data_IF_418821741201
#
_entry.id   IF_418821741201
#
_cell.length_a   1.000
_cell.length_b   1.000
_cell.length_c   1.000
_cell.angle_alpha   90.00
_cell.angle_beta   90.00
_cell.angle_gamma   90.00
#
_symmetry.space_group_name_H-M   'P 1'
#
loop_
_entity.id
_entity.type
_entity.pdbx_description
1 polymer ?
#
# COMPACT_ATOMS: atom_id res chain seq x y z
N UNK A 1 7.08 6.85 -5.09
CA UNK A 1 5.22 6.36 -4.24
C UNK A 1 5.78 4.95 -5.02
N UNK A 2 5.58 3.86 -5.59
CA UNK A 2 5.68 2.08 -6.14
C UNK A 2 6.80 2.33 -4.62
N UNK A 3 8.23 2.35 -4.94
CA UNK A 3 9.29 2.07 -4.18
C UNK A 3 8.99 1.94 -2.43
N UNK A 4 8.54 3.44 -2.23
CA UNK A 4 7.71 3.83 -0.46
C UNK A 4 7.21 2.90 -0.09
N UNK A 5 5.77 2.56 -1.15
CA UNK A 5 4.81 1.49 -0.72
C UNK A 5 5.47 0.33 -0.47
N UNK A 6 6.55 -0.25 -1.90
CA UNK A 6 6.87 -1.58 -1.35
C UNK A 6 7.57 -1.64 -0.15
N UNK A 7 8.09 -0.64 0.21
CA UNK A 7 9.23 -0.74 1.76
C UNK A 7 7.69 -0.82 2.87
N UNK A 8 6.92 0.12 2.98
CA UNK A 8 5.91 -0.29 3.90
C UNK A 8 5.51 -1.22 4.05
N UNK A 9 5.19 -2.21 3.05
CA UNK A 9 4.12 -3.35 3.11
C UNK A 9 5.31 -4.05 3.69
N UNK A 10 6.80 -3.93 3.03
CA UNK A 10 7.36 -5.46 3.37
C UNK A 10 7.49 -5.01 4.93
N UNK A 11 7.57 -4.01 5.22
CA UNK A 11 7.70 -3.71 6.59
C UNK A 11 6.50 -4.38 7.69
N UNK A 12 5.05 -4.41 6.95
CA UNK A 12 3.83 -4.67 7.75
C UNK A 12 4.12 -6.54 7.21
N UNK A 13 4.87 -7.07 6.35
CA UNK A 13 4.62 -8.23 5.78
C UNK A 13 5.62 -9.20 6.55
N UNK A 14 6.80 -8.10 7.09
CA UNK A 14 7.72 -8.99 7.68
C UNK A 14 8.70 -9.46 6.50
N UNK A 15 8.71 -9.18 5.09
CA UNK A 15 9.48 -9.72 3.77
C UNK A 15 10.25 -8.61 3.70
N UNK A 16 11.62 -9.25 3.17
CA UNK A 16 12.23 -8.22 2.06
C UNK A 16 11.34 -7.36 1.17
N UNK A 17 11.62 -6.09 0.64
CA UNK A 17 10.29 -5.32 -0.48
C UNK A 17 11.28 -6.19 -1.47
N UNK A 18 12.49 -6.29 -1.75
CA UNK A 18 12.88 -6.88 -3.48
C UNK A 18 11.88 -8.46 -3.59
N UNK A 19 10.95 -9.16 -2.56
CA UNK A 19 10.32 -10.27 -2.37
C UNK A 19 8.63 -9.92 -3.10
N UNK A 20 8.53 -8.43 -3.28
CA UNK A 20 7.18 -8.19 -3.32
C UNK A 20 7.12 -7.75 -4.61
N UNK A 21 6.44 -8.37 -5.51
CA UNK A 21 6.37 -8.07 -7.18
C UNK A 21 4.62 -6.88 -7.01
N UNK A 22 4.74 -6.28 -7.94
CA UNK A 22 4.11 -4.79 -7.83
C UNK A 22 2.65 -4.96 -8.54
N UNK A 23 2.99 -5.87 -9.17
CA UNK A 23 1.75 -6.93 -9.70
C UNK A 23 0.58 -8.28 -9.23
N UNK A 24 1.67 -8.03 -8.11
CA UNK A 24 1.27 -9.22 -6.96
C UNK A 24 -0.03 -8.64 -5.96
N UNK A 25 -0.99 -9.56 -6.07
CA UNK A 25 -2.24 -9.39 -5.36
C UNK A 25 -1.66 -9.34 -3.85
N UNK A 26 -1.98 -8.66 -3.02
CA UNK A 26 -1.57 -8.54 -1.63
C UNK A 26 -2.09 -9.40 -0.46
N UNK A 27 -3.22 -10.23 -1.06
CA UNK A 27 -3.84 -11.32 -0.77
C UNK A 27 -2.06 -12.88 -0.55
N UNK A 28 -2.17 -12.83 -1.91
CA UNK A 28 -0.83 -13.64 -2.34
C UNK A 28 0.03 -13.26 -1.90
N UNK A 29 0.42 -12.21 -1.53
CA UNK A 29 1.37 -11.62 -0.26
C UNK A 29 1.48 -12.09 0.75
N UNK A 30 0.66 -12.14 1.54
CA UNK A 30 -0.11 -12.61 2.77
C UNK A 30 -0.64 -11.26 3.57
N UNK A 31 -0.71 -10.49 2.79
CA UNK A 31 -1.59 -9.21 3.58
C UNK A 31 -3.04 -9.95 4.20
N UNK A 32 -3.00 -10.21 5.31
CA UNK A 32 -4.00 -10.49 6.29
C UNK A 32 -5.37 -9.13 6.62
N UNK A 33 -6.25 -9.62 6.89
CA UNK A 33 -6.99 -8.50 7.54
C UNK A 33 -6.53 -7.94 8.61
N UNK A 34 -6.08 -8.44 9.40
CA UNK A 34 -5.19 -7.29 10.40
C UNK A 34 -4.51 -6.31 9.81
N UNK A 35 -3.15 -6.98 8.85
CA UNK A 35 -2.04 -6.30 8.69
C UNK A 35 -2.80 -5.23 7.48
N UNK A 36 -4.04 -5.44 6.72
CA UNK A 36 -4.21 -4.79 5.74
C UNK A 36 -4.99 -3.18 6.57
N UNK A 37 -5.69 -3.41 7.75
CA UNK A 37 -5.97 -2.31 8.86
C UNK A 37 -4.44 -1.22 8.77
N UNK A 38 -3.89 -2.01 9.89
CA UNK A 38 -2.13 -1.93 9.71
C UNK A 38 -1.66 -1.16 8.33
N UNK A 39 -1.43 -1.37 7.66
CA UNK A 39 -1.01 -0.76 6.21
C UNK A 39 -1.85 0.19 5.94
N UNK A 40 -3.33 0.37 5.64
CA UNK A 40 -3.73 1.39 5.00
C UNK A 40 -4.10 2.50 6.17
N UNK A 41 -3.92 2.26 7.60
CA UNK A 41 -3.19 3.33 9.12
C UNK A 41 -1.74 3.77 8.45
N UNK A 42 -0.89 2.75 8.00
CA UNK A 42 0.54 3.67 7.42
C UNK A 42 0.31 4.87 6.94
N UNK A 43 -0.46 4.28 5.84
CA UNK A 43 -0.31 4.90 4.58
C UNK A 43 -1.39 6.31 4.80
N UNK A 44 -2.36 6.54 5.41
CA UNK A 44 -3.02 7.19 5.57
C UNK A 44 -1.75 8.46 6.58
N UNK A 45 -1.00 7.92 7.47
CA UNK A 45 -0.09 8.40 8.42
C UNK A 45 1.01 9.36 7.71
N UNK A 46 1.54 8.78 6.61
CA UNK A 46 2.71 8.66 5.55
C UNK A 46 2.05 9.83 4.70
N UNK A 47 0.91 10.39 3.83
CA UNK A 47 0.32 10.78 3.31
C UNK A 47 -0.80 11.78 3.54
N UNK A 48 -1.38 11.98 4.89
CA UNK A 48 -1.86 12.97 5.40
C UNK A 48 -3.13 12.61 4.69
N UNK A 49 -3.55 11.12 4.56
CA UNK A 49 -4.83 10.52 4.02
C UNK A 49 -6.02 10.19 5.01
N UNK A 50 -7.19 10.01 4.89
CA UNK A 50 -8.61 9.29 5.81
C UNK A 50 -8.84 7.75 5.12
N UNK A 51 -8.26 7.03 4.20
CA UNK A 51 -8.80 6.25 3.05
C UNK A 51 -9.25 4.91 4.46
N UNK A 52 -10.28 3.83 4.32
CA UNK A 52 -10.39 2.96 4.90
C UNK A 52 -9.80 1.26 4.20
N UNK A 53 -9.92 0.70 4.68
CA UNK A 53 -9.39 -0.62 4.10
C UNK A 53 -10.05 -1.46 2.92
N UNK A 54 -11.05 -0.95 2.57
CA UNK A 54 -11.96 -0.91 1.29
C UNK A 54 -11.15 -0.74 0.16
N UNK A 55 -9.89 -0.03 0.31
CA UNK A 55 -8.98 0.74 -0.73
C UNK A 55 -8.10 -0.31 -1.46
N UNK A 56 -7.89 -1.59 -0.15
CA UNK A 56 -6.99 -2.87 -0.52
C UNK A 56 -7.82 -3.50 -1.12
N UNK A 57 -8.80 -3.64 -0.80
CA UNK A 57 -10.41 -4.95 -1.56
C UNK A 57 -10.06 -3.93 -2.94
N UNK A 58 -10.10 -2.94 -3.02
CA UNK A 58 -10.50 -1.98 -4.82
C UNK A 58 -9.32 -2.37 -5.39
N UNK A 59 -7.99 -2.27 -4.67
CA UNK A 59 -6.75 -1.76 -5.69
C UNK A 59 -6.04 -2.70 -5.09
N UNK A 60 -6.11 -4.13 -5.18
CA UNK A 60 -5.49 -5.62 -4.54
C UNK A 60 -4.22 -5.51 -5.05
N UNK A 61 -3.51 -4.77 -5.96
CA UNK A 61 -1.96 -4.89 -6.25
C UNK A 61 -1.08 -3.74 -5.81
N UNK A 62 -0.05 -3.43 -5.50
CA UNK A 62 0.90 -2.40 -5.28
C UNK A 62 0.63 -1.46 -6.50
N UNK A 63 0.96 -1.65 -7.58
CA UNK A 63 0.73 -0.98 -8.70
C UNK A 63 -0.96 0.15 -8.97
N UNK A 64 -1.91 -0.57 -8.53
CA UNK A 64 -2.81 0.01 -8.78
C UNK A 64 -3.61 0.87 -7.44
N UNK A 65 -3.02 0.51 -6.32
CA UNK A 65 -2.97 1.29 -4.90
C UNK A 65 -2.01 2.57 -5.19
N UNK A 66 -0.29 2.29 -5.89
CA UNK A 66 0.00 3.34 -5.98
C UNK A 66 -0.17 4.52 -7.08
N UNK A 67 -1.12 3.73 -8.09
CA UNK A 67 -1.70 4.96 -9.29
C UNK A 67 -2.83 5.84 -8.44
N UNK A 68 -3.72 4.65 -7.34
CA UNK A 68 -4.92 5.50 -6.99
C UNK A 68 -4.02 6.83 -5.70
N UNK A 69 -2.88 6.32 -5.05
CA UNK A 69 -2.42 7.65 -4.28
C UNK A 69 -2.27 8.67 -5.06
N UNK A 70 -1.71 8.04 -6.43
CA UNK A 70 -1.25 9.41 -7.08
C UNK A 70 -2.34 10.33 -7.57
N UNK A 71 -3.19 10.28 -7.62
CA UNK A 71 -4.49 10.75 -7.66
C UNK A 71 -5.12 11.54 -6.70
N UNK A 72 -4.95 10.65 -5.79
CA UNK A 72 -5.95 11.67 -4.20
C UNK A 72 -4.37 12.28 -2.88
N UNK A 73 -3.76 11.93 -3.79
CA UNK A 73 -2.30 12.92 -2.79
C UNK A 73 -2.77 14.35 -3.81
N UNK A 74 -2.96 14.84 -2.99
CA UNK A 74 -3.06 16.64 -3.88
C UNK A 74 -1.44 16.93 -3.35
N UNK A 75 -0.57 16.80 -4.57
CA UNK A 75 0.67 17.92 -4.81
C UNK A 75 1.89 18.07 -3.96
N UNK A 76 2.04 16.30 -4.62
CA UNK A 76 3.73 16.23 -3.91
C UNK A 76 4.27 15.62 -5.28
N UNK A 77 3.94 15.78 -6.46
CA UNK A 77 5.19 16.28 -7.72
C UNK A 77 6.36 17.31 -7.13
N UNK A 78 7.45 16.65 -7.22
CA UNK A 78 8.45 17.79 -6.95
C UNK A 78 8.54 18.92 -7.46
#
# INVERSE_FOLDING_TARGET
MREHLRTELAQVLGIAPQEIAGDESFEDLGLDSVLEIAFVHSLNMAYGLSERRHIVDRYPTLDRLADYLATVVPGRTP
#
